data_IF_971579485099
#
_entry.id   IF_971579485099
#
_cell.length_a   1.000
_cell.length_b   1.000
_cell.length_c   1.000
_cell.angle_alpha   90.00
_cell.angle_beta   90.00
_cell.angle_gamma   90.00
#
_symmetry.space_group_name_H-M   'P 1'
#
loop_
_entity.id
_entity.type
_entity.pdbx_description
1 polymer ?
#
# COMPACT_ATOMS: atom_id res chain seq x y z
N UNK A 1 20.90 4.39 -9.43
CA UNK A 1 21.57 5.79 -8.63
C UNK A 1 20.23 6.94 -9.35
N UNK A 2 19.54 7.01 -8.28
CA UNK A 2 19.04 8.67 -8.83
C UNK A 2 19.70 9.74 -9.05
N UNK A 3 20.00 10.73 -9.91
CA UNK A 3 20.59 11.68 -9.67
C UNK A 3 20.45 12.90 -9.20
N UNK A 4 21.10 13.51 -8.36
CA UNK A 4 21.08 14.71 -7.53
C UNK A 4 20.51 15.80 -7.85
N UNK A 5 21.01 15.95 -9.42
CA UNK A 5 20.22 17.60 -10.11
C UNK A 5 18.81 16.82 -10.10
N UNK A 6 18.02 16.01 -10.56
CA UNK A 6 16.65 15.54 -10.81
C UNK A 6 15.31 15.92 -9.88
N UNK A 7 14.36 16.51 -10.20
CA UNK A 7 13.41 16.52 -9.44
C UNK A 7 12.60 15.05 -8.99
N UNK A 8 12.29 14.63 -7.79
CA UNK A 8 11.51 13.94 -7.29
C UNK A 8 10.21 13.14 -8.59
N UNK A 9 9.42 14.29 -9.17
CA UNK A 9 8.79 14.41 -10.45
C UNK A 9 9.35 14.01 -11.52
N UNK A 10 10.58 14.41 -11.58
CA UNK A 10 10.65 13.15 -13.11
C UNK A 10 11.15 11.97 -12.89
N UNK A 11 11.21 11.37 -11.98
CA UNK A 11 10.82 10.23 -11.21
C UNK A 11 9.74 9.61 -10.93
N UNK A 12 8.90 10.39 -11.53
CA UNK A 12 7.23 10.01 -11.27
C UNK A 12 6.92 10.70 -9.97
N UNK A 13 7.35 10.48 -9.02
CA UNK A 13 6.98 10.73 -7.47
C UNK A 13 6.24 12.40 -7.74
N UNK A 14 4.60 12.07 -7.68
CA UNK A 14 4.04 13.31 -8.16
C UNK A 14 2.97 13.23 -7.10
N UNK A 15 2.24 14.36 -6.83
CA UNK A 15 1.30 14.45 -5.92
C UNK A 15 -0.04 13.59 -5.67
N UNK A 16 -0.51 12.59 -7.04
CA UNK A 16 -1.20 11.79 -7.47
C UNK A 16 -0.77 10.71 -7.00
N UNK A 17 0.60 10.37 -7.16
CA UNK A 17 1.07 8.88 -7.07
C UNK A 17 2.10 8.79 -5.28
N UNK A 18 2.36 10.17 -4.82
CA UNK A 18 2.92 9.72 -3.84
C UNK A 18 1.73 10.89 -2.79
N UNK A 19 0.68 10.20 -2.62
CA UNK A 19 -0.48 10.76 -1.81
C UNK A 19 -0.32 10.18 0.06
N UNK A 20 -0.86 11.29 0.48
CA UNK A 20 -0.37 11.65 1.99
C UNK A 20 -1.07 9.56 2.92
N UNK A 21 -1.79 9.60 2.50
CA UNK A 21 -2.83 7.89 2.68
C UNK A 21 -1.94 7.01 2.10
N UNK A 22 -1.65 6.88 1.08
CA UNK A 22 -0.64 6.04 0.04
C UNK A 22 0.74 6.31 -0.67
N UNK A 23 1.44 6.61 0.44
CA UNK A 23 2.66 7.30 0.31
C UNK A 23 3.29 6.15 -1.00
N UNK A 24 4.37 6.84 -1.98
CA UNK A 24 4.91 6.00 -2.51
C UNK A 24 6.68 5.94 -2.00
N UNK A 25 7.29 4.50 -2.06
CA UNK A 25 8.66 3.92 -1.19
C UNK A 25 9.92 4.71 -2.00
N UNK A 26 10.35 4.91 -1.35
CA UNK A 26 11.90 5.47 -2.09
C UNK A 26 12.86 4.58 -1.35
N UNK A 27 14.03 3.46 -2.27
CA UNK A 27 14.77 2.87 -1.74
C UNK A 27 15.85 3.61 -1.16
N UNK A 28 17.23 3.37 -0.18
CA UNK A 28 17.75 3.69 0.86
C UNK A 28 19.32 2.33 0.61
N UNK A 29 20.25 2.61 0.27
CA UNK A 29 21.81 1.96 0.01
C UNK A 29 22.53 2.47 0.55
N UNK A 30 23.23 2.09 1.75
CA UNK A 30 24.62 2.57 1.99
C UNK A 30 25.54 2.57 1.27
N UNK A 31 27.01 3.24 1.39
CA UNK A 31 28.14 2.89 1.25
C UNK A 31 29.13 1.98 2.12
N UNK A 32 28.99 1.25 1.74
CA UNK A 32 30.15 0.35 2.80
C UNK A 32 31.55 0.60 2.92
N UNK A 33 32.43 0.55 4.25
CA UNK A 33 33.74 1.15 4.65
C UNK A 33 34.60 0.83 3.31
N UNK A 34 34.43 -0.12 2.31
CA UNK A 34 35.54 -0.88 1.29
C UNK A 34 34.94 0.07 -0.22
N UNK A 35 34.00 1.28 0.18
CA UNK A 35 33.84 2.21 -0.69
C UNK A 35 32.31 1.43 -1.75
N UNK A 36 31.89 0.33 -1.70
CA UNK A 36 31.39 -0.10 -2.83
C UNK A 36 29.52 -0.22 -2.17
N UNK A 37 28.29 0.15 -2.78
CA UNK A 37 27.16 0.42 -2.52
C UNK A 37 26.25 -1.52 -1.93
N UNK A 38 25.82 -1.03 -0.90
CA UNK A 38 25.01 -2.21 -0.39
C UNK A 38 23.80 -2.52 -1.26
N UNK A 39 23.86 -3.87 -1.42
CA UNK A 39 22.29 -4.15 -2.34
C UNK A 39 21.10 -3.85 -1.47
N UNK A 40 20.24 -3.76 -2.19
CA UNK A 40 18.82 -2.64 -1.76
C UNK A 40 18.26 -3.63 -0.86
N UNK A 41 18.08 -4.21 0.19
CA UNK A 41 17.08 -4.79 0.72
C UNK A 41 15.82 -4.02 1.37
N UNK A 42 14.82 -4.52 1.22
CA UNK A 42 13.68 -3.93 2.08
C UNK A 42 12.52 -4.87 2.08
N UNK A 43 12.76 -5.11 3.76
CA UNK A 43 11.96 -6.40 4.67
C UNK A 43 10.22 -5.92 4.14
N UNK A 44 9.19 -6.54 4.21
CA UNK A 44 7.98 -6.44 3.98
C UNK A 44 7.63 -6.40 5.54
N UNK A 45 6.66 -5.89 5.61
CA UNK A 45 5.74 -5.22 6.74
C UNK A 45 4.87 -6.90 7.47
N UNK A 46 4.43 -6.64 8.79
CA UNK A 46 4.17 -7.83 9.22
C UNK A 46 2.44 -8.35 8.43
N UNK A 47 2.56 -9.20 8.11
CA UNK A 47 1.11 -9.80 7.81
C UNK A 47 -0.35 -9.28 8.89
N UNK A 48 -1.36 -8.75 8.44
CA UNK A 48 -2.22 -8.55 9.50
C UNK A 48 -2.96 -9.77 9.80
N UNK A 49 -3.75 -10.08 10.95
CA UNK A 49 -4.11 -11.04 11.61
C UNK A 49 -5.71 -11.44 10.98
N UNK A 50 -5.75 -12.64 10.96
CA UNK A 50 -7.16 -12.75 10.19
C UNK A 50 -8.37 -12.05 10.61
N UNK A 51 -8.60 -11.97 10.12
CA UNK A 51 -10.33 -11.20 10.19
C UNK A 51 -11.04 -11.98 11.20
N UNK A 52 -12.20 -11.50 11.62
CA UNK A 52 -12.68 -11.89 13.10
C UNK A 52 -14.49 -12.13 12.08
N UNK A 53 -14.88 -12.86 12.43
CA UNK A 53 -16.44 -14.02 11.55
C UNK A 53 -17.24 -12.52 11.43
N UNK A 54 -17.07 -11.83 12.68
CA UNK A 54 -17.88 -10.30 12.88
C UNK A 54 -17.96 -9.47 11.92
N UNK A 55 -16.72 -9.59 11.18
CA UNK A 55 -16.17 -8.50 10.38
C UNK A 55 -16.44 -9.20 8.64
N UNK A 56 -16.66 -9.88 8.95
CA UNK A 56 -16.74 -10.70 7.48
C UNK A 56 -17.93 -10.37 6.98
N UNK A 57 -18.16 -10.03 5.57
CA UNK A 57 -19.41 -9.64 5.10
C UNK A 57 -20.46 -10.92 5.44
N UNK A 58 -21.51 -10.36 6.03
CA UNK A 58 -22.42 -11.42 6.30
C UNK A 58 -23.28 -11.55 4.79
N UNK A 59 -22.79 -13.27 4.44
CA UNK A 59 -23.79 -13.29 3.05
C UNK A 59 -24.89 -12.80 2.43
N UNK A 60 -24.29 -12.03 1.32
CA UNK A 60 -25.24 -11.59 0.89
C UNK A 60 -26.43 -12.39 0.02
N UNK A 61 -27.25 -13.07 1.16
CA UNK A 61 -28.11 -14.13 1.19
C UNK A 61 -29.19 -14.01 1.48
N UNK A 62 -29.84 -13.16 2.44
CA UNK A 62 -31.11 -12.14 2.64
C UNK A 62 -31.79 -11.60 1.51
N UNK A 63 -32.14 -12.55 0.39
CA UNK A 63 -33.07 -11.66 -0.69
C UNK A 63 -34.31 -11.42 0.43
N UNK A 64 -34.41 -10.10 -0.47
CA UNK A 64 -35.57 -9.34 -0.42
C UNK A 64 -36.72 -10.24 0.11
N UNK A 65 -36.99 -10.25 0.95
CA UNK A 65 -38.38 -10.84 1.47
C UNK A 65 -39.14 -9.38 1.68
N UNK A 66 -39.73 -9.30 0.23
CA UNK A 66 -40.85 -8.17 -0.20
C UNK A 66 -42.47 -8.76 0.92
N UNK A 67 -42.26 -8.38 1.94
CA UNK A 67 -43.54 -8.36 2.77
C UNK A 67 -44.57 -7.23 1.86
N UNK A 68 -45.34 -8.14 1.21
CA UNK A 68 -46.44 -7.26 0.16
C UNK A 68 -47.50 -7.31 1.22
N UNK A 69 -47.73 -6.30 2.26
CA UNK A 69 -48.51 -6.33 2.87
C UNK A 69 -49.12 -4.70 2.39
N UNK A 70 -50.55 -5.15 1.73
CA UNK A 70 -51.82 -4.13 1.20
C UNK A 70 -53.15 -4.84 1.56
N UNK A 71 -53.77 -4.03 2.19
CA UNK A 71 -54.94 -4.29 2.73
C UNK A 71 -56.16 -5.12 2.25
#
# INVERSE_FOLDING_TARGET
MSDDHKALSDYGYTSTVARAQSPATIGLIFRTEEGEWEQLDIHPLSSPPELPDVMKPQDANQAHQSETNTA
#
